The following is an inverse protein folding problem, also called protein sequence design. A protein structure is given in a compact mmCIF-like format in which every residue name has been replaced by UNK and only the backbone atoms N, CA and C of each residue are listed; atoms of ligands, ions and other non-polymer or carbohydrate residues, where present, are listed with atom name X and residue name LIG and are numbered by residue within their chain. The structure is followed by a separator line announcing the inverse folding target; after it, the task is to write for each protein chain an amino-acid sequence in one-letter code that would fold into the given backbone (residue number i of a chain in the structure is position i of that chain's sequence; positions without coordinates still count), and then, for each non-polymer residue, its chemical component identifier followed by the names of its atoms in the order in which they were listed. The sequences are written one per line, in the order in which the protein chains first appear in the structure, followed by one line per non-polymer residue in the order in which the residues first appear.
data_IF_866546007531
#
_entry.id   IF_866546007531
#
_cell.length_a   1.000
_cell.length_b   1.000
_cell.length_c   1.000
_cell.angle_alpha   90.00
_cell.angle_beta   90.00
_cell.angle_gamma   90.00
#
_symmetry.space_group_name_H-M   'P 1'
#
loop_
_entity.id
_entity.type
_entity.pdbx_description
1 polymer ?
#
# COMPACT_ATOMS: atom_id res chain seq x y z
N UNK A 1 -13.74 -67.77 22.84
CA UNK A 1 -13.43 -66.59 21.66
C UNK A 1 -14.49 -65.53 21.94
N UNK A 2 -14.16 -64.24 22.09
CA UNK A 2 -15.20 -63.31 22.19
C UNK A 2 -14.47 -62.80 20.90
N UNK A 3 -16.16 -62.49 19.65
CA UNK A 3 -15.43 -61.70 18.59
C UNK A 3 -15.24 -60.31 19.03
N UNK A 4 -13.84 -59.96 18.20
CA UNK A 4 -13.59 -58.68 17.58
C UNK A 4 -14.69 -57.72 17.66
N UNK A 5 -14.82 -56.28 18.01
CA UNK A 5 -15.78 -55.32 17.66
C UNK A 5 -15.14 -54.27 16.19
N UNK A 6 -16.50 -54.49 15.47
CA UNK A 6 -16.35 -53.79 14.08
C UNK A 6 -15.74 -52.63 14.25
N UNK A 7 -14.27 -52.44 13.16
CA UNK A 7 -13.70 -51.34 12.95
C UNK A 7 -14.28 -50.34 12.32
N UNK A 8 -14.85 -49.61 13.56
CA UNK A 8 -15.33 -48.13 12.85
C UNK A 8 -14.75 -47.30 11.85
N UNK A 9 -15.63 -47.82 10.72
CA UNK A 9 -15.23 -46.87 9.08
C UNK A 9 -15.56 -45.30 9.29
N UNK A 10 -14.39 -44.65 8.74
CA UNK A 10 -14.40 -43.53 9.03
C UNK A 10 -15.64 -42.90 8.59
N UNK A 11 -17.31 -42.06 8.70
CA UNK A 11 -17.97 -41.60 8.07
C UNK A 11 -17.00 -40.75 7.05
N UNK A 12 -17.78 -40.23 5.79
CA UNK A 12 -16.98 -39.65 4.88
C UNK A 12 -17.40 -38.15 4.74
N UNK A 13 -18.71 -38.09 5.79
CA UNK A 13 -18.98 -36.86 6.21
C UNK A 13 -18.10 -36.34 7.50
N UNK A 14 -17.55 -36.55 8.20
CA UNK A 14 -16.49 -36.04 9.36
C UNK A 14 -15.28 -36.03 8.25
N UNK A 15 -14.38 -36.59 7.82
CA UNK A 15 -13.50 -36.07 6.71
C UNK A 15 -13.72 -34.43 6.50
N UNK A 16 -15.23 -34.90 5.72
CA UNK A 16 -15.56 -33.18 5.15
C UNK A 16 -15.24 -32.22 5.81
N UNK A 17 -16.32 -32.34 6.94
CA UNK A 17 -16.38 -31.08 8.35
C UNK A 17 -15.24 -30.79 8.73
N UNK A 18 -14.21 -32.11 8.72
CA UNK A 18 -12.39 -31.29 9.50
C UNK A 18 -11.77 -31.03 8.44
N UNK A 19 -11.95 -30.69 6.97
CA UNK A 19 -11.40 -29.85 6.28
C UNK A 19 -11.66 -28.76 6.36
N UNK A 20 -12.96 -28.36 6.33
CA UNK A 20 -13.62 -27.07 6.08
C UNK A 20 -13.29 -26.43 7.72
N UNK A 21 -13.68 -26.59 8.89
CA UNK A 21 -13.07 -26.40 10.04
C UNK A 21 -11.32 -26.10 9.81
N UNK A 22 -10.67 -26.69 9.27
CA UNK A 22 -8.72 -26.13 9.21
C UNK A 22 -9.23 -25.92 7.96
N UNK A 23 -9.77 -25.49 7.20
CA UNK A 23 -9.56 -24.06 6.64
C UNK A 23 -9.80 -22.84 6.80
N UNK A 24 -11.01 -22.90 8.03
CA UNK A 24 -11.68 -21.63 8.17
C UNK A 24 -10.55 -21.38 9.55
N UNK A 25 -10.12 -22.08 10.34
CA UNK A 25 -9.22 -21.82 11.52
C UNK A 25 -7.93 -21.42 11.74
N UNK A 26 -7.53 -22.21 9.96
CA UNK A 26 -6.13 -21.59 9.67
C UNK A 26 -6.17 -20.15 9.85
N UNK A 27 -4.48 -20.05 10.59
CA UNK A 27 -3.66 -18.67 10.29
C UNK A 27 -4.71 -17.92 8.84
N UNK A 28 -4.36 -18.41 8.47
CA UNK A 28 -3.90 -17.94 6.51
C UNK A 28 -5.29 -17.20 6.25
N UNK A 29 -6.31 -18.15 6.63
CA UNK A 29 -7.81 -17.67 6.57
C UNK A 29 -8.35 -16.43 7.64
N UNK A 30 -7.55 -16.18 8.53
CA UNK A 30 -8.05 -15.52 9.76
C UNK A 30 -7.60 -14.06 8.98
N UNK A 31 -6.19 -14.13 8.56
CA UNK A 31 -5.77 -13.17 8.07
C UNK A 31 -6.08 -12.63 6.89
N UNK A 32 -6.90 -13.39 5.78
CA UNK A 32 -7.76 -13.50 4.94
C UNK A 32 -9.09 -12.63 4.87
N UNK A 33 -9.68 -12.96 6.00
CA UNK A 33 -10.95 -12.64 6.76
C UNK A 33 -10.40 -11.41 7.20
N UNK A 34 -9.88 -10.97 8.23
CA UNK A 34 -9.88 -9.62 8.47
C UNK A 34 -9.41 -8.70 7.78
N UNK A 35 -8.71 -8.97 6.63
CA UNK A 35 -8.41 -7.58 4.94
C UNK A 35 -10.02 -7.75 4.58
N UNK A 36 -10.68 -8.56 4.20
CA UNK A 36 -11.58 -8.97 3.27
C UNK A 36 -13.23 -8.70 4.05
N UNK A 37 -13.17 -8.19 5.08
CA UNK A 37 -14.42 -7.58 6.27
C UNK A 37 -15.03 -6.32 4.86
N UNK A 38 -15.73 -5.84 5.05
CA UNK A 38 -16.46 -4.20 4.77
C UNK A 38 -15.95 -4.02 6.10
N UNK A 39 -15.49 -3.17 5.89
CA UNK A 39 -14.76 -1.96 6.88
C UNK A 39 -15.94 -1.89 7.30
N UNK A 40 -16.16 -2.28 9.27
CA UNK A 40 -17.09 -1.37 9.47
C UNK A 40 -17.01 0.25 9.52
N UNK A 41 -18.26 0.84 10.41
CA UNK A 41 -18.04 2.45 10.17
C UNK A 41 -17.21 2.89 10.58
N UNK A 42 -16.37 3.75 10.24
CA UNK A 42 -15.39 4.48 9.88
C UNK A 42 -15.36 6.20 10.04
N UNK A 43 -15.23 6.81 10.79
CA UNK A 43 -15.81 8.23 10.90
C UNK A 43 -14.19 8.53 9.43
N UNK A 44 -13.26 8.28 9.58
CA UNK A 44 -12.42 8.90 8.18
C UNK A 44 -12.82 8.14 7.30
N UNK A 45 -13.14 7.41 6.82
CA UNK A 45 -13.26 6.99 5.49
C UNK A 45 -14.37 7.57 4.54
N UNK A 46 -15.79 7.74 5.82
CA UNK A 46 -16.93 8.59 5.33
C UNK A 46 -15.96 10.16 4.70
N UNK A 47 -15.56 10.46 5.73
CA UNK A 47 -14.70 12.11 5.37
C UNK A 47 -13.29 11.57 4.53
N UNK A 48 -13.25 10.46 3.62
CA UNK A 48 -12.01 10.73 2.53
C UNK A 48 -10.97 10.85 3.26
N UNK A 49 -10.46 10.86 4.66
CA UNK A 49 -9.58 11.16 5.63
C UNK A 49 -8.36 9.97 5.55
N UNK A 50 -8.09 9.02 5.13
CA UNK A 50 -7.53 8.21 5.03
C UNK A 50 -6.49 7.72 4.05
N UNK A 51 -6.51 8.45 3.39
CA UNK A 51 -5.43 8.22 2.05
C UNK A 51 -4.69 9.64 2.04
N UNK A 52 -4.80 11.01 3.18
CA UNK A 52 -3.58 11.67 3.05
C UNK A 52 -3.06 12.28 4.45
N UNK A 53 -1.81 12.15 4.16
CA UNK A 53 -0.66 12.83 4.83
C UNK A 53 -1.22 13.85 5.76
N UNK A 54 -1.58 14.90 5.90
CA UNK A 54 -1.71 16.07 5.99
C UNK A 54 -2.55 16.05 7.02
N UNK A 55 -3.53 15.27 6.94
CA UNK A 55 -4.66 14.75 7.83
C UNK A 55 -4.48 13.88 8.89
N UNK A 56 -3.03 13.23 8.79
CA UNK A 56 -2.72 12.51 10.05
C UNK A 56 -1.84 13.22 11.00
N UNK A 57 -0.93 14.16 10.39
CA UNK A 57 -0.39 15.07 11.43
C UNK A 57 -1.12 15.79 12.01
N UNK A 58 -2.34 16.33 11.52
CA UNK A 58 -4.02 16.71 12.85
C UNK A 58 -3.73 15.98 13.43
N UNK A 59 -4.27 15.20 13.67
CA UNK A 59 -4.73 14.21 14.43
C UNK A 59 -3.41 13.61 15.52
N UNK A 60 -2.19 13.61 15.25
CA UNK A 60 -0.81 13.31 15.77
C UNK A 60 -0.89 14.86 16.73
N UNK A 61 -0.99 15.98 16.17
CA UNK A 61 -0.86 17.58 16.52
C UNK A 61 -1.78 17.23 17.82
N UNK A 62 -2.85 16.95 17.58
CA UNK A 62 -4.18 17.20 18.72
C UNK A 62 -3.64 16.23 19.93
N UNK A 63 -3.26 14.90 19.43
CA UNK A 63 -2.58 13.66 20.24
C UNK A 63 -1.51 14.49 21.37
N UNK A 64 -0.54 14.96 20.29
CA UNK A 64 0.80 15.46 20.96
C UNK A 64 0.44 16.89 22.07
N UNK A 65 -0.43 18.04 22.00
CA UNK A 65 -0.39 19.13 22.90
C UNK A 65 -1.48 18.35 23.78
N UNK A 66 -0.80 18.75 24.85
CA UNK A 66 -1.24 18.26 26.38
C UNK A 66 -2.21 19.08 27.13
N UNK A 67 -2.66 19.96 26.07
CA UNK A 67 -3.71 20.98 26.19
C UNK A 67 -5.21 20.82 25.33
N UNK A 68 -4.75 19.73 24.58
CA UNK A 68 -5.63 18.75 23.76
C UNK A 68 -6.86 18.51 24.48
N UNK A 69 -8.25 18.77 23.55
CA UNK A 69 -9.63 18.02 23.84
C UNK A 69 -9.48 16.36 23.96
N UNK A 70 -8.46 15.92 23.80
CA UNK A 70 -8.75 14.45 23.86
C UNK A 70 -8.51 13.92 25.52
N UNK A 71 -8.19 14.84 26.48
CA UNK A 71 -8.34 14.32 28.02
C UNK A 71 -7.53 13.47 28.61
N UNK A 72 -6.38 13.59 27.93
CA UNK A 72 -5.40 12.65 28.30
C UNK A 72 -4.46 13.35 28.97
N UNK A 73 -4.27 14.66 28.46
CA UNK A 73 -3.48 15.46 29.43
C UNK A 73 -1.69 15.00 28.46
N UNK A 74 -0.75 15.40 29.36
CA UNK A 74 0.12 15.09 28.72
C UNK A 74 0.65 13.58 28.45
N UNK A 75 0.00 12.68 28.47
CA UNK A 75 0.36 10.90 28.80
C UNK A 75 0.39 10.35 27.38
N UNK A 76 -0.16 11.04 25.85
CA UNK A 76 0.84 10.54 24.87
C UNK A 76 2.28 11.17 24.55
N UNK A 77 2.10 12.60 24.69
CA UNK A 77 3.34 13.43 24.63
C UNK A 77 4.69 12.16 25.15
N UNK A 78 4.13 12.07 26.59
CA UNK A 78 4.93 11.35 27.36
C UNK A 78 5.39 9.94 26.57
N UNK A 79 4.86 9.59 26.62
CA UNK A 79 4.73 7.90 25.89
C UNK A 79 5.47 8.08 24.86
N UNK A 80 5.45 9.25 24.02
CA UNK A 80 5.68 9.23 22.40
C UNK A 80 7.52 9.88 22.71
N UNK A 81 7.64 10.85 23.99
CA UNK A 81 9.15 10.38 24.27
C UNK A 81 9.85 9.72 24.50
N UNK A 82 9.13 9.02 25.20
CA UNK A 82 10.24 7.92 25.83
C UNK A 82 10.41 6.96 24.71
N UNK A 83 9.35 6.18 23.60
CA UNK A 83 9.55 5.65 22.76
C UNK A 83 10.87 6.37 21.75
N UNK A 84 10.66 7.81 21.76
CA UNK A 84 12.31 8.17 21.00
C UNK A 84 13.37 8.24 21.59
N UNK A 85 13.04 8.05 23.08
CA UNK A 85 14.33 8.01 23.64
C UNK A 85 14.55 6.48 23.60
N UNK A 86 13.81 5.77 23.52
CA UNK A 86 14.22 4.15 23.72
C UNK A 86 14.80 3.91 21.97
N UNK A 87 14.19 4.50 20.88
CA UNK A 87 14.97 4.32 19.70
C UNK A 87 16.35 4.57 19.52
N UNK A 88 15.86 6.20 20.29
CA UNK A 88 17.59 6.81 20.01
C UNK A 88 18.41 5.91 21.07
N UNK A 89 18.09 5.43 22.20
CA UNK A 89 19.24 4.46 23.36
C UNK A 89 20.07 3.83 22.70
N UNK A 90 19.75 2.98 21.96
CA UNK A 90 21.34 2.25 20.79
C UNK A 90 22.16 3.50 20.43
N UNK A 91 21.79 4.61 20.42
CA UNK A 91 22.85 5.27 20.24
C UNK A 91 23.40 6.14 21.46
N UNK A 92 23.02 6.17 22.43
CA UNK A 92 23.57 7.23 24.08
C UNK A 92 23.05 7.85 24.39
N UNK A 93 22.28 8.78 23.43
CA UNK A 93 21.56 9.88 23.57
C UNK A 93 20.44 10.11 23.55
N UNK A 94 20.23 10.83 25.50
CA UNK A 94 18.97 11.07 25.92
C UNK A 94 18.69 12.40 25.11
N UNK A 95 17.69 12.22 24.32
CA UNK A 95 16.84 13.39 23.47
C UNK A 95 16.26 14.86 23.94
N UNK A 96 15.38 13.73 25.13
CA UNK A 96 14.61 15.42 25.67
C UNK A 96 14.75 15.10 27.33
N UNK A 97 15.58 15.76 27.74
CA UNK A 97 15.93 15.83 29.21
C UNK A 97 14.50 15.70 29.74
N UNK A 98 14.81 15.13 31.14
CA UNK A 98 13.39 15.23 32.10
C UNK A 98 13.14 16.72 32.23
N UNK A 99 12.06 16.94 31.30
CA UNK A 99 11.12 18.36 31.72
C UNK A 99 10.03 18.18 32.16
N UNK A 100 9.04 19.43 32.20
CA UNK A 100 7.70 19.33 32.26
C UNK A 100 6.97 19.11 31.27
N UNK A 101 6.16 18.25 30.64
CA UNK A 101 5.56 18.40 29.98
C UNK A 101 3.88 18.95 29.83
N UNK A 102 3.55 19.62 31.01
CA UNK A 102 2.47 19.83 30.90
C UNK A 102 1.87 21.48 29.94
N UNK A 103 1.14 21.67 29.74
CA UNK A 103 -0.13 22.39 28.73
C UNK A 103 1.02 23.52 28.82
N UNK A 104 1.33 24.13 29.75
CA UNK A 104 1.87 25.59 29.64
C UNK A 104 3.44 25.69 29.40
N UNK A 105 3.73 24.30 29.21
CA UNK A 105 5.57 24.24 29.30
C UNK A 105 5.86 23.61 27.69
N UNK A 106 4.85 23.49 27.10
CA UNK A 106 4.83 22.23 25.63
C UNK A 106 4.04 23.18 24.46
N UNK A 107 4.16 23.73 23.07
CA UNK A 107 3.92 24.57 21.94
C UNK A 107 3.53 23.50 21.37
N UNK A 108 2.80 22.97 20.46
CA UNK A 108 2.83 22.43 19.25
C UNK A 108 2.01 23.16 18.07
N UNK A 109 2.92 23.43 17.43
CA UNK A 109 2.34 23.39 16.23
C UNK A 109 2.30 23.30 14.75
N UNK A 110 1.58 23.32 13.72
CA UNK A 110 1.39 22.77 12.56
C UNK A 110 2.01 23.31 11.58
N UNK A 111 2.66 22.95 10.57
CA UNK A 111 3.44 23.63 9.24
C UNK A 111 3.77 24.68 9.57
N UNK A 112 4.31 24.40 11.08
CA UNK A 112 5.34 26.07 11.57
C UNK A 112 6.81 25.83 10.19
N UNK A 113 6.77 26.82 9.31
CA UNK A 113 7.58 27.07 8.64
C UNK A 113 7.84 25.35 7.97
N UNK A 114 6.86 24.93 6.99
CA UNK A 114 7.04 23.71 6.68
C UNK A 114 7.06 22.25 6.87
N UNK A 115 7.57 22.47 8.35
CA UNK A 115 7.46 21.25 9.29
C UNK A 115 6.39 20.44 9.76
N UNK A 116 6.12 19.48 9.44
CA UNK A 116 4.50 18.68 9.49
C UNK A 116 4.08 19.16 10.82
N UNK A 117 5.11 18.83 12.44
CA UNK A 117 4.79 19.16 13.44
C UNK A 117 5.83 19.59 13.81
N UNK A 118 5.64 20.73 14.37
CA UNK A 118 6.87 21.13 15.86
C UNK A 118 6.53 21.57 16.97
N UNK A 119 7.40 20.88 17.63
CA UNK A 119 7.29 21.35 19.10
C UNK A 119 8.23 21.95 20.07
N UNK A 120 7.69 22.67 20.61
CA UNK A 120 8.40 23.76 21.58
C UNK A 120 8.58 23.39 23.35
N UNK A 121 9.57 22.64 23.83
CA UNK A 121 9.68 22.27 25.26
C UNK A 121 10.55 23.68 25.61
N UNK A 122 9.73 24.56 26.55
CA UNK A 122 9.92 25.62 27.15
C UNK A 122 11.43 25.52 27.97
N UNK A 123 10.90 24.45 28.87
CA UNK A 123 12.17 24.19 29.96
C UNK A 123 13.17 23.49 29.61
N UNK A 124 13.14 23.12 28.62
CA UNK A 124 14.64 22.32 27.70
C UNK A 124 14.97 23.58 26.64
N UNK A 125 14.25 24.28 26.19
CA UNK A 125 14.44 25.74 25.35
C UNK A 125 15.39 24.73 24.20
N UNK A 126 13.73 24.05 23.75
CA UNK A 126 14.45 23.14 22.68
C UNK A 126 13.62 22.88 21.53
N UNK A 127 13.21 23.01 20.62
CA UNK A 127 12.92 22.43 19.29
C UNK A 127 12.79 20.74 18.73
N UNK A 128 11.50 20.00 18.52
CA UNK A 128 11.82 18.87 17.57
C UNK A 128 10.71 18.81 16.84
N UNK A 129 11.20 18.50 16.03
CA UNK A 129 10.64 18.66 14.63
C UNK A 129 10.35 17.56 13.98
N UNK A 130 8.91 17.04 13.98
CA UNK A 130 8.75 15.57 13.30
C UNK A 130 7.88 15.62 11.65
N UNK A 131 9.00 14.39 11.23
CA UNK A 131 8.61 15.13 9.39
C UNK A 131 7.57 13.87 9.58
N UNK A 132 6.06 13.60 8.88
CA UNK A 132 5.36 12.75 9.23
C UNK A 132 5.07 12.02 7.11
N UNK A 133 5.44 10.64 7.36
CA UNK A 133 5.30 10.44 6.43
C UNK A 133 4.64 8.75 6.27
N UNK A 134 3.47 8.66 5.21
CA UNK A 134 2.55 7.61 5.62
C UNK A 134 3.21 6.30 4.40
N UNK A 135 3.90 6.44 3.83
CA UNK A 135 5.10 5.68 3.29
C UNK A 135 6.65 5.09 3.82
N UNK A 136 6.80 4.58 3.43
CA UNK A 136 8.10 3.73 3.61
C UNK A 136 9.24 4.75 3.25
N UNK A 137 10.77 5.00 4.08
CA UNK A 137 11.45 5.60 4.48
C UNK A 137 12.48 5.79 3.27
N UNK A 138 12.75 7.11 2.91
CA UNK A 138 13.22 7.40 1.56
C UNK A 138 13.99 8.42 1.87
N UNK A 139 15.66 8.16 1.36
CA UNK A 139 16.68 9.50 1.27
C UNK A 139 16.54 11.08 1.65
N UNK A 140 15.53 11.08 0.60
CA UNK A 140 14.41 12.04 0.59
C UNK A 140 14.22 12.75 1.57
N UNK A 141 12.99 12.17 2.43
CA UNK A 141 12.46 12.26 3.59
C UNK A 141 13.38 12.43 4.75
N UNK A 142 14.56 11.82 4.48
CA UNK A 142 15.98 12.56 5.58
C UNK A 142 16.51 13.85 5.04
N UNK A 143 16.85 14.23 4.14
CA UNK A 143 17.48 15.17 3.13
C UNK A 143 16.40 16.73 3.62
N UNK A 144 14.80 16.30 3.73
CA UNK A 144 13.96 17.19 4.00
C UNK A 144 13.81 17.65 5.31
N UNK A 145 13.68 16.76 6.22
CA UNK A 145 14.02 16.35 7.87
C UNK A 145 15.02 17.93 8.31
N UNK A 146 16.23 17.39 7.39
CA UNK A 146 17.38 17.89 7.91
C UNK A 146 17.91 19.48 7.34
N UNK A 147 16.87 19.31 6.43
CA UNK A 147 16.55 21.08 5.80
C UNK A 147 15.83 21.69 6.70
N UNK A 148 15.02 21.40 7.57
CA UNK A 148 13.84 21.45 8.40
C UNK A 148 14.86 21.98 9.26
N UNK A 149 15.30 20.96 10.14
CA UNK A 149 16.22 21.47 11.31
C UNK A 149 17.65 22.35 11.10
N UNK A 150 18.03 22.71 9.87
CA UNK A 150 19.31 23.68 9.66
C UNK A 150 18.21 25.55 9.72
N UNK A 151 16.83 25.17 8.92
CA UNK A 151 16.27 26.68 9.58
C UNK A 151 15.83 27.17 10.11
N UNK A 152 15.32 25.98 11.18
CA UNK A 152 14.49 26.34 12.86
C UNK A 152 15.94 26.73 13.56
N UNK A 153 17.20 25.95 13.35
CA UNK A 153 18.49 26.61 14.28
C UNK A 153 18.62 28.10 13.68
N UNK A 154 18.67 28.20 12.47
CA UNK A 154 19.14 29.69 11.68
C UNK A 154 17.96 30.92 12.23
N UNK A 155 16.61 30.50 12.51
CA UNK A 155 15.50 31.55 12.92
C UNK A 155 15.18 31.57 14.31
N UNK A 156 15.57 30.44 15.35
CA UNK A 156 15.35 30.52 16.40
C UNK A 156 16.80 30.34 17.37
N UNK A 157 17.37 30.93 16.66
CA UNK A 157 19.30 31.32 16.74
C UNK A 157 19.10 31.75 18.18
N UNK A 158 19.30 31.56 19.39
CA UNK A 158 19.21 32.24 20.70
C UNK A 158 18.56 31.90 21.55
N UNK A 159 17.25 31.98 21.32
CA UNK A 159 16.10 31.34 21.32
C UNK A 159 15.95 30.05 21.67
N UNK A 160 16.40 28.86 21.22
CA UNK A 160 16.60 27.63 21.30
C UNK A 160 17.74 27.02 21.77
N UNK A 161 18.60 25.98 22.93
CA UNK A 161 19.59 25.72 23.26
C UNK A 161 19.75 24.47 21.93
N UNK A 162 19.00 23.43 21.16
CA UNK A 162 19.05 22.56 20.49
C UNK A 162 17.53 22.84 19.26
N UNK A 163 18.05 21.40 18.35
CA UNK A 163 16.71 21.55 17.31
C UNK A 163 17.20 20.24 17.31
N UNK A 164 15.84 19.30 17.31
CA UNK A 164 15.58 17.86 17.36
C UNK A 164 14.87 17.20 16.08
N UNK A 165 15.74 16.37 15.20
CA UNK A 165 14.94 15.87 13.92
C UNK A 165 14.19 14.48 14.12
N UNK A 166 12.79 14.10 14.15
CA UNK A 166 11.90 13.05 14.41
C UNK A 166 11.37 12.49 12.26
N UNK A 167 12.15 11.76 12.06
CA UNK A 167 11.18 10.74 11.18
C UNK A 167 10.49 9.70 11.48
N UNK A 168 9.16 10.24 11.20
CA UNK A 168 7.86 9.03 11.20
C UNK A 168 7.62 8.38 9.82
N UNK A 169 7.58 6.82 9.95
CA UNK A 169 7.39 6.45 8.46
C UNK A 169 6.84 5.27 8.81
N UNK A 170 5.99 4.46 7.57
CA UNK A 170 5.58 2.96 8.14
C UNK A 170 6.73 1.91 8.29
N UNK A 171 8.17 2.43 7.37
CA UNK A 171 9.53 1.43 8.18
C UNK A 171 9.53 1.12 9.47
N UNK A 172 10.10 -0.32 10.08
CA UNK A 172 9.57 -0.76 11.25
C UNK A 172 11.23 -0.46 12.06
N UNK A 173 11.89 0.17 10.83
CA UNK A 173 13.50 0.01 11.63
C UNK A 173 14.34 1.21 10.96
N UNK A 174 14.89 2.46 11.61
CA UNK A 174 15.92 3.17 10.87
C UNK A 174 17.23 2.80 10.23
N UNK A 175 17.75 3.65 10.05
CA UNK A 175 18.83 3.47 9.08
C UNK A 175 19.98 3.63 10.04
N UNK A 176 21.14 2.83 10.12
CA UNK A 176 22.51 2.94 11.09
C UNK A 176 23.54 4.11 10.12
N UNK A 177 22.91 4.93 8.75
CA UNK A 177 23.65 6.08 8.40
C UNK A 177 23.29 7.32 8.54
N UNK A 178 21.57 7.19 9.24
CA UNK A 178 20.86 8.57 9.54
C UNK A 178 21.02 9.24 11.01
N UNK A 179 21.78 8.52 12.09
CA UNK A 179 21.97 8.59 13.47
C UNK A 179 21.53 9.75 14.26
N UNK A 180 21.30 10.81 13.53
CA UNK A 180 21.23 12.56 13.93
C UNK A 180 19.70 12.41 13.11
N UNK A 181 19.03 11.97 12.80
CA UNK A 181 17.47 11.56 12.65
C UNK A 181 16.78 10.55 13.22
N UNK A 182 15.90 11.13 14.29
CA UNK A 182 15.68 9.94 15.20
C UNK A 182 13.96 9.37 14.25
N UNK A 183 14.56 8.01 14.21
CA UNK A 183 13.43 7.04 13.49
C UNK A 183 12.07 6.73 14.64
N UNK A 184 11.03 6.62 14.06
CA UNK A 184 9.61 6.10 14.92
C UNK A 184 8.97 5.83 13.32
N UNK A 185 8.55 4.51 13.93
CA UNK A 185 7.18 3.62 12.90
C UNK A 185 5.87 4.15 13.56
N UNK A 186 5.42 4.34 12.27
CA UNK A 186 3.61 3.68 12.72
C UNK A 186 3.16 3.27 13.01
N UNK A 187 3.89 1.97 13.22
CA UNK A 187 3.86 1.00 14.15
C UNK A 187 3.81 1.22 15.33
N UNK A 188 4.99 1.85 16.26
CA UNK A 188 5.37 2.23 17.50
C UNK A 188 3.76 3.43 18.07
N UNK A 189 3.29 4.54 16.92
CA UNK A 189 2.70 5.22 16.99
C UNK A 189 0.83 4.41 16.97
N UNK A 190 0.59 3.21 16.51
CA UNK A 190 -0.37 2.41 16.80
C UNK A 190 0.20 1.97 18.49
N UNK A 191 0.39 1.40 18.84
CA UNK A 191 0.86 0.47 20.28
C UNK A 191 0.51 2.15 21.06
N UNK A 192 0.88 3.52 20.69
CA UNK A 192 0.82 4.65 21.65
C UNK A 192 -0.52 4.88 21.73
N UNK A 193 -1.07 4.98 20.19
CA UNK A 193 -2.81 5.53 20.46
C UNK A 193 -3.52 4.00 20.76
N UNK A 194 -3.59 3.22 21.01
CA UNK A 194 -3.93 2.26 21.50
C UNK A 194 -3.59 2.19 23.02
N UNK A 195 -2.93 2.81 23.58
CA UNK A 195 -2.33 2.43 25.13
C UNK A 195 -3.46 3.74 25.61
N UNK A 196 -3.27 4.81 24.44
CA UNK A 196 -3.96 6.19 25.51
C UNK A 196 -5.43 6.16 24.93
N UNK A 197 -5.90 5.02 24.44
CA UNK A 197 -7.10 4.44 23.85
C UNK A 197 -8.19 4.01 25.34
N UNK A 198 -7.39 3.21 25.60
CA UNK A 198 -7.51 2.02 26.90
C UNK A 198 -7.71 2.91 28.35
N UNK A 199 -7.18 4.20 28.30
CA UNK A 199 -6.86 4.91 29.44
C UNK A 199 -7.47 5.94 29.41
N UNK A 200 -8.22 6.26 28.35
CA UNK A 200 -9.12 6.82 28.55
C UNK A 200 -10.46 6.91 29.38
N UNK A 201 -11.34 7.54 30.19
CA UNK A 201 -12.06 7.27 31.07
C UNK A 201 -13.50 6.74 30.25
N UNK A 202 -14.23 5.90 31.01
CA UNK A 202 -15.16 5.60 30.25
C UNK A 202 -16.61 6.79 29.94
N UNK A 203 -16.41 7.62 30.88
CA UNK A 203 -16.86 8.68 30.49
C UNK A 203 -16.91 9.68 29.40
N UNK A 204 -15.62 9.78 28.53
CA UNK A 204 -15.45 9.64 27.59
C UNK A 204 -15.82 9.42 26.07
N UNK A 205 -16.66 8.75 26.20
CA UNK A 205 -17.00 7.70 24.87
C UNK A 205 -16.68 8.13 23.55
N UNK A 206 -17.15 9.42 23.13
CA UNK A 206 -16.64 10.27 22.11
C UNK A 206 -15.27 10.42 21.77
N UNK A 207 -14.75 10.34 22.53
CA UNK A 207 -12.65 10.44 22.22
C UNK A 207 -12.98 9.15 22.09
N UNK A 208 -12.57 8.31 22.85
CA UNK A 208 -12.46 6.80 23.06
C UNK A 208 -13.36 6.22 21.76
N UNK A 209 -14.17 6.81 21.03
CA UNK A 209 -15.08 6.05 19.64
C UNK A 209 -14.12 6.48 18.33
N UNK A 210 -13.50 7.86 18.77
CA UNK A 210 -12.50 8.75 17.86
C UNK A 210 -11.18 8.19 17.46
N UNK A 211 -10.65 7.91 18.72
CA UNK A 211 -9.36 6.97 19.13
C UNK A 211 -9.88 5.53 18.46
N UNK A 212 -10.79 4.79 18.43
CA UNK A 212 -10.55 3.46 18.07
C UNK A 212 -10.87 3.83 16.71
N UNK A 213 -11.63 4.20 16.12
CA UNK A 213 -11.64 4.64 14.47
C UNK A 213 -10.60 5.46 13.88
N UNK A 214 -9.43 6.14 14.76
CA UNK A 214 -8.10 5.99 13.85
C UNK A 214 -7.13 4.98 13.85
N UNK A 215 -7.84 4.51 15.07
CA UNK A 215 -6.52 2.84 15.58
C UNK A 215 -6.44 2.33 14.62
N UNK A 216 -7.95 1.97 13.73
CA UNK A 216 -8.19 1.05 12.60
C UNK A 216 -7.73 1.78 11.34
N UNK A 217 -7.32 2.60 10.67
CA UNK A 217 -6.89 3.65 10.05
C UNK A 217 -5.28 3.57 10.38
N UNK A 218 -5.03 3.24 11.36
CA UNK A 218 -3.58 3.31 11.73
C UNK A 218 -3.02 1.84 11.06
N UNK A 219 -3.69 0.94 11.81
CA UNK A 219 -4.11 -0.22 11.43
C UNK A 219 -3.55 -1.01 9.78
N UNK A 220 -4.76 -0.08 9.31
CA UNK A 220 -4.51 -0.26 7.66
C UNK A 220 -2.98 0.35 6.98
N UNK A 221 -2.69 1.40 7.49
CA UNK A 221 -1.53 1.92 7.12
C UNK A 221 0.10 1.24 7.74
N UNK A 222 -0.43 0.36 8.65
CA UNK A 222 1.22 -0.72 9.67
C UNK A 222 0.41 -1.90 8.95
N UNK A 223 -0.42 -2.68 8.57
CA UNK A 223 -0.48 -3.58 7.91
C UNK A 223 0.24 -3.12 6.52
N UNK A 224 1.37 -4.67 6.97
CA UNK A 224 2.33 -4.62 5.22
C UNK A 224 1.30 -5.16 4.32
N UNK A 225 1.45 -4.70 3.16
CA UNK A 225 0.93 -4.70 2.14
C UNK A 225 1.17 -6.45 1.72
N UNK A 226 2.40 -6.05 1.79
CA UNK A 226 3.46 -7.97 1.86
C UNK A 226 2.85 -8.86 2.90
N UNK A 227 2.71 -8.67 3.96
CA UNK A 227 1.65 -9.74 5.00
C UNK A 227 0.52 -10.01 4.04
N UNK A 228 -0.36 -9.46 4.06
CA UNK A 228 -1.98 -9.20 3.79
C UNK A 228 -1.42 -10.12 1.97
N UNK A 229 -0.78 -9.90 1.83
CA UNK A 229 0.16 -10.60 0.12
C UNK A 229 0.35 -12.00 0.77
N UNK A 230 1.56 -12.63 1.21
CA UNK A 230 1.54 -13.60 2.58
C UNK A 230 0.59 -15.21 2.62
N UNK A 231 -0.23 -14.44 2.82
CA UNK A 231 -1.39 -15.79 3.22
C UNK A 231 -2.65 -16.29 2.09
N UNK A 232 -2.80 -15.54 1.14
CA UNK A 232 -3.41 -16.83 -0.06
C UNK A 232 -2.55 -17.10 -0.74
N UNK A 233 -1.83 -16.48 -0.99
CA UNK A 233 -1.26 -17.55 -1.81
C UNK A 233 -0.61 -19.24 -0.86
N UNK A 234 -0.78 -19.09 0.09
CA UNK A 234 -0.73 -20.25 1.16
C UNK A 234 -1.61 -20.59 1.57
N UNK A 235 -2.63 -20.24 2.15
CA UNK A 235 -4.21 -20.23 2.12
C UNK A 235 -4.72 -21.40 0.52
N UNK A 236 -4.30 -20.98 -0.53
CA UNK A 236 -4.92 -21.01 -1.80
C UNK A 236 -4.17 -22.83 -1.88
N UNK A 237 -2.86 -22.70 -1.22
CA UNK A 237 -1.82 -23.84 -1.65
C UNK A 237 -2.10 -25.12 -0.93
N UNK A 238 -2.47 -25.12 0.47
CA UNK A 238 -2.72 -25.74 1.62
C UNK A 238 -4.06 -26.13 1.26
N UNK A 239 -5.14 -25.46 0.98
CA UNK A 239 -6.31 -25.73 1.20
C UNK A 239 -7.58 -26.17 0.15
N UNK A 240 -6.12 -26.08 -1.48
CA UNK A 240 -7.05 -26.49 -2.64
C UNK A 240 -7.65 -27.52 -3.19
N UNK A 241 -7.59 -28.43 -2.17
CA UNK A 241 -8.42 -29.87 -2.35
C UNK A 241 -10.07 -29.35 -1.49
N UNK A 242 -10.13 -28.25 -0.96
CA UNK A 242 -11.51 -27.83 0.11
C UNK A 242 -11.90 -27.18 -0.70
N UNK A 243 -10.86 -25.78 -1.33
CA UNK A 243 -11.39 -24.96 -2.22
C UNK A 243 -12.22 -25.63 -3.57
N UNK A 244 -11.64 -26.44 -4.60
CA UNK A 244 -12.18 -27.20 -5.36
C UNK A 244 -13.52 -27.97 -5.30
N UNK A 245 -13.55 -28.24 -4.11
CA UNK A 245 -14.82 -29.33 -3.35
C UNK A 245 -15.83 -28.34 -3.51
N UNK A 246 -15.54 -26.81 -2.36
CA UNK A 246 -16.88 -26.21 -2.10
C UNK A 246 -16.88 -25.68 -3.39
N UNK A 247 -16.08 -25.21 -4.52
CA UNK A 247 -16.78 -24.72 -5.90
C UNK A 247 -17.49 -25.64 -6.55
N UNK A 248 -17.40 -26.88 -6.53
CA UNK A 248 -18.29 -28.36 -6.90
C UNK A 248 -19.71 -28.10 -6.48
N UNK A 249 -19.77 -28.01 -5.16
CA UNK A 249 -20.37 -28.36 -4.16
C UNK A 249 -21.48 -26.99 -4.86
N UNK A 250 -20.99 -25.65 -4.89
CA UNK A 250 -22.14 -24.31 -5.36
C UNK A 250 -22.17 -24.26 -6.59
N UNK A 251 -21.95 -25.02 -7.51
CA UNK A 251 -22.21 -25.36 -8.72
C UNK A 251 -23.60 -26.28 -8.72
N UNK A 252 -23.73 -27.04 -8.48
CA UNK A 252 -24.41 -28.59 -8.61
C UNK A 252 -26.05 -27.83 -7.45
N UNK A 253 -26.46 -26.91 -7.23
CA UNK A 253 -27.68 -26.02 -6.79
C UNK A 253 -27.97 -26.80 -5.84
N UNK A 254 -26.98 -27.73 -4.62
CA UNK A 254 -26.84 -28.19 -3.58
C UNK A 254 -27.03 -27.45 -2.41
N UNK A 255 -27.65 -26.95 -1.57
CA UNK A 255 -28.41 -26.55 -0.26
C UNK A 255 -26.75 -27.46 0.49
N UNK A 256 -25.36 -26.79 0.77
CA UNK A 256 -24.24 -27.48 1.01
C UNK A 256 -23.43 -25.98 1.61
N UNK A 257 -22.54 -26.02 2.70
CA UNK A 257 -22.94 -26.75 3.96
C UNK A 257 -22.44 -25.14 4.76
N UNK A 258 -23.91 -24.13 4.27
CA UNK A 258 -24.29 -23.16 4.91
C UNK A 258 -23.80 -22.66 6.70
N UNK A 259 -24.79 -24.23 6.98
CA UNK A 259 -25.08 -24.57 8.99
C UNK A 259 -23.50 -24.69 9.36
N UNK A 260 -22.79 -24.60 8.79
CA UNK A 260 -21.28 -25.09 9.83
C UNK A 260 -20.15 -24.34 9.65
N UNK A 261 -20.76 -23.12 8.69
CA UNK A 261 -19.52 -21.71 8.72
C UNK A 261 -19.63 -20.44 9.46
N UNK A 262 -19.87 -20.47 10.65
CA UNK A 262 -19.80 -19.03 11.59
C UNK A 262 -20.41 -17.98 10.43
N UNK A 263 -21.57 -17.23 10.70
CA UNK A 263 -22.63 -16.41 10.37
C UNK A 263 -20.96 -15.07 9.26
N UNK A 264 -20.29 -14.53 10.27
CA UNK A 264 -19.31 -13.69 9.98
C UNK A 264 -18.09 -13.87 9.03
N UNK A 265 -17.83 -15.60 9.18
CA UNK A 265 -17.09 -15.98 7.98
C UNK A 265 -17.54 -16.06 6.44
N UNK A 266 -18.65 -16.39 6.24
CA UNK A 266 -19.19 -16.72 5.31
C UNK A 266 -18.89 -15.82 3.71
N UNK A 267 -19.06 -14.35 4.46
CA UNK A 267 -18.66 -13.65 3.33
C UNK A 267 -17.21 -13.62 2.35
N UNK A 268 -16.53 -13.65 3.90
CA UNK A 268 -15.17 -13.85 3.03
C UNK A 268 -14.85 -15.20 2.50
N UNK A 269 -15.45 -16.30 2.98
CA UNK A 269 -15.75 -17.45 2.25
C UNK A 269 -16.06 -17.81 0.91
N UNK A 270 -17.29 -16.84 0.70
CA UNK A 270 -17.05 -16.87 -1.03
C UNK A 270 -16.95 -16.30 -1.42
N UNK A 271 -16.05 -14.86 -1.31
CA UNK A 271 -14.87 -13.78 -1.87
C UNK A 271 -13.65 -14.78 -2.09
N UNK A 272 -12.93 -15.69 -0.92
CA UNK A 272 -11.94 -16.70 -1.01
C UNK A 272 -12.10 -17.35 -2.37
N UNK A 273 -13.44 -17.74 -2.60
CA UNK A 273 -13.54 -19.22 -3.48
C UNK A 273 -13.61 -18.85 -4.64
N UNK A 274 -14.54 -16.64 -5.04
CA UNK A 274 -14.63 -16.35 -6.16
C UNK A 274 -13.56 -15.99 -6.56
N UNK A 275 -12.50 -15.64 -5.67
CA UNK A 275 -10.86 -15.27 -6.04
C UNK A 275 -10.12 -16.87 -6.34
N UNK A 276 -10.03 -18.02 -5.82
CA UNK A 276 -9.88 -19.00 -6.13
C UNK A 276 -10.30 -19.35 -7.54
N UNK A 277 -11.27 -19.43 -8.21
CA UNK A 277 -12.13 -19.38 -9.27
C UNK A 277 -11.44 -19.04 -10.60
N UNK A 278 -11.16 -17.67 -10.29
CA UNK A 278 -10.95 -16.86 -11.08
C UNK A 278 -9.27 -17.35 -11.99
N UNK A 279 -8.81 -18.15 -11.20
CA UNK A 279 -7.34 -18.93 -12.15
C UNK A 279 -6.30 -18.10 -12.97
N UNK A 280 -6.04 -16.39 -12.22
CA UNK A 280 -5.34 -15.84 -13.22
C UNK A 280 -3.69 -15.82 -14.04
N UNK A 281 -3.50 -17.51 -13.43
CA UNK A 281 -1.98 -17.83 -14.06
C UNK A 281 -2.85 -18.25 -15.35
N UNK A 282 -3.85 -19.38 -15.31
CA UNK A 282 -4.34 -19.48 -16.79
C UNK A 282 -4.98 -19.16 -17.50
N UNK A 283 -5.71 -17.80 -17.04
CA UNK A 283 -5.57 -16.54 -18.03
C UNK A 283 -4.73 -15.83 -18.54
N UNK A 284 -3.63 -15.73 -17.68
CA UNK A 284 -2.74 -15.07 -18.31
C UNK A 284 -1.77 -15.86 -18.99
N UNK A 285 -1.70 -17.82 -19.21
CA UNK A 285 -1.27 -18.26 -20.29
C UNK A 285 -2.26 -18.28 -21.69
N UNK A 286 -3.66 -18.28 -21.46
CA UNK A 286 -4.20 -18.19 -22.62
C UNK A 286 -3.67 -17.20 -23.04
N UNK A 287 -3.87 -15.20 -22.42
CA UNK A 287 -3.91 -14.01 -23.26
C UNK A 287 -2.09 -13.99 -23.80
N UNK A 288 -1.38 -14.59 -23.33
CA UNK A 288 -0.32 -15.09 -23.99
C UNK A 288 0.11 -15.87 -24.92
N UNK A 289 -0.46 -16.50 -25.08
CA UNK A 289 -0.84 -17.76 -26.26
C UNK A 289 -1.40 -16.88 -27.86
N UNK A 290 -2.15 -15.81 -26.98
CA UNK A 290 -3.26 -15.43 -28.12
C UNK A 290 -2.14 -13.97 -28.53
N UNK A 291 -1.59 -13.38 -27.62
CA UNK A 291 -0.24 -12.29 -28.12
C UNK A 291 0.49 -12.93 -28.75
N UNK A 292 0.87 -14.11 -28.68
CA UNK A 292 1.69 -14.75 -29.48
C UNK A 292 1.91 -15.00 -30.96
N UNK A 293 0.44 -16.14 -30.74
CA UNK A 293 -0.06 -16.52 -32.16
C UNK A 293 -0.85 -15.17 -32.85
N UNK A 294 -1.90 -14.35 -32.36
CA UNK A 294 -2.82 -13.57 -32.92
C UNK A 294 -1.94 -12.18 -33.42
N UNK A 295 -1.01 -11.40 -32.75
CA UNK A 295 -0.66 -10.59 -32.33
C UNK A 295 1.17 -10.19 -32.67
N UNK A 296 1.56 -11.56 -33.22
CA UNK A 296 3.19 -11.60 -32.58
C UNK A 296 3.95 -11.60 -31.63
N UNK A 297 3.14 -10.59 -30.45
CA UNK A 297 3.96 -10.45 -29.27
C UNK A 297 4.65 -11.50 -28.49
N UNK A 298 5.94 -11.12 -28.44
CA UNK A 298 6.29 -12.57 -28.04
C UNK A 298 6.58 -11.61 -26.29
N UNK A 299 5.41 -12.13 -25.71
CA UNK A 299 5.15 -11.97 -24.27
C UNK A 299 6.30 -12.18 -23.65
N UNK A 300 6.45 -12.16 -22.02
CA UNK A 300 7.63 -13.06 -21.03
C UNK A 300 6.49 -12.82 -19.97
N UNK A 301 6.15 -14.43 -19.79
CA UNK A 301 5.43 -13.94 -18.59
C UNK A 301 6.35 -13.90 -17.34
N UNK A 302 5.83 -13.60 -15.84
CA UNK A 302 6.73 -13.23 -14.59
C UNK A 302 5.47 -13.55 -13.78
N UNK A 303 5.85 -14.71 -12.69
CA UNK A 303 4.76 -14.04 -12.10
C UNK A 303 5.28 -13.30 -10.78
N UNK A 304 4.06 -12.56 -10.30
CA UNK A 304 4.96 -12.02 -8.80
C UNK A 304 5.48 -12.97 -7.98
N UNK A 305 6.51 -13.00 -7.18
CA UNK A 305 7.32 -13.90 -6.53
C UNK A 305 6.56 -14.53 -5.45
N UNK A 306 5.14 -14.31 -5.31
CA UNK A 306 4.19 -15.10 -4.43
C UNK A 306 2.97 -15.82 -5.49
N UNK A 307 3.12 -15.71 -6.87
CA UNK A 307 2.02 -16.39 -7.29
C UNK A 307 0.24 -16.41 -7.53
N UNK A 308 0.89 -14.82 -6.95
CA UNK A 308 -1.02 -14.14 -6.73
C UNK A 308 -1.03 -13.18 -8.22
N UNK A 309 -0.27 -12.02 -8.59
CA UNK A 309 -0.39 -11.63 -9.95
C UNK A 309 0.60 -12.24 -10.95
N UNK A 310 0.18 -12.55 -11.97
CA UNK A 310 0.67 -12.94 -13.21
C UNK A 310 0.96 -11.83 -14.16
N UNK A 311 2.08 -11.48 -14.61
CA UNK A 311 2.25 -10.39 -15.56
C UNK A 311 2.97 -10.77 -16.66
N UNK A 312 2.37 -10.56 -18.27
CA UNK A 312 2.76 -10.72 -19.32
C UNK A 312 3.77 -9.14 -19.62
N UNK A 313 4.86 -9.21 -19.78
CA UNK A 313 5.63 -7.84 -20.33
C UNK A 313 6.11 -8.18 -21.50
N UNK A 314 6.27 -6.90 -22.37
CA UNK A 314 6.98 -7.14 -23.51
C UNK A 314 7.70 -5.64 -23.77
N UNK A 315 8.64 -5.81 -24.27
CA UNK A 315 9.22 -4.03 -24.99
C UNK A 315 8.94 -3.38 -25.73
N UNK A 316 8.94 -2.20 -25.93
CA UNK A 316 9.00 -0.86 -27.04
C UNK A 316 10.39 -1.01 -27.31
N UNK A 317 11.36 -1.94 -27.60
CA UNK A 317 12.85 -1.79 -28.06
C UNK A 317 12.69 -0.32 -29.63
N UNK A 318 12.11 -0.63 -30.74
CA UNK A 318 12.65 0.05 -31.42
C UNK A 318 12.05 1.64 -30.72
N UNK A 319 11.26 2.04 -30.12
CA UNK A 319 11.23 3.37 -29.60
C UNK A 319 12.02 3.68 -28.47
N UNK A 320 12.34 2.77 -28.11
CA UNK A 320 13.48 3.03 -26.76
C UNK A 320 15.00 3.79 -27.41
N UNK A 321 15.09 2.82 -28.59
CA UNK A 321 16.35 2.63 -29.88
C UNK A 321 15.97 4.15 -30.17
N UNK A 322 14.85 4.40 -30.55
CA UNK A 322 14.81 6.04 -31.46
C UNK A 322 14.63 7.22 -30.51
N UNK A 323 14.44 7.18 -29.29
CA UNK A 323 14.64 8.21 -28.16
C UNK A 323 16.02 7.95 -27.52
N UNK A 324 17.04 7.61 -28.19
CA UNK A 324 18.71 7.45 -27.57
C UNK A 324 18.45 6.64 -26.05
N UNK A 325 17.68 5.93 -25.59
CA UNK A 325 17.61 5.54 -23.93
C UNK A 325 17.95 3.94 -24.27
N UNK A 326 19.58 3.48 -23.90
CA UNK A 326 19.33 2.24 -23.95
C UNK A 326 18.63 1.72 -22.15
N UNK A 327 17.91 0.95 -22.28
CA UNK A 327 16.91 0.35 -21.59
C UNK A 327 15.81 0.71 -20.79
N UNK A 328 14.61 0.08 -20.31
CA UNK A 328 13.91 -0.74 -20.76
C UNK A 328 12.02 -0.08 -20.65
N UNK A 329 11.82 0.50 -21.94
CA UNK A 329 10.30 0.89 -21.68
C UNK A 329 9.29 -0.45 -22.11
N UNK A 330 8.33 -0.92 -21.40
CA UNK A 330 7.53 -1.83 -21.13
C UNK A 330 6.45 -2.03 -20.88
N UNK A 331 5.43 -2.62 -21.77
CA UNK A 331 4.15 -2.84 -21.63
C UNK A 331 4.08 -4.18 -20.31
N UNK A 332 2.98 -3.69 -19.72
CA UNK A 332 2.66 -4.97 -18.55
C UNK A 332 1.21 -4.97 -18.57
N UNK A 333 0.93 -6.49 -19.15
CA UNK A 333 -0.60 -7.19 -18.65
C UNK A 333 -0.48 -7.30 -17.28
N UNK A 334 -0.94 -6.96 -16.22
CA UNK A 334 -1.19 -7.61 -14.82
C UNK A 334 -2.36 -8.43 -14.93
N UNK A 335 -2.16 -9.55 -14.62
CA UNK A 335 -3.34 -10.72 -14.42
C UNK A 335 -3.79 -10.85 -12.49
N UNK A 336 -4.57 -9.96 -11.95
CA UNK A 336 -4.78 -10.54 -10.43
C UNK A 336 -6.50 -11.03 -10.13
N UNK A 337 -6.31 -12.02 -9.63
CA UNK A 337 -7.55 -12.22 -8.84
C UNK A 337 -9.09 -10.89 -9.24
N UNK A 338 -8.53 -10.05 -9.57
CA UNK A 338 -10.05 -8.74 -9.33
C UNK A 338 -9.80 -7.94 -10.53
N UNK A 339 -8.79 -7.78 -11.08
CA UNK A 339 -8.69 -7.14 -12.67
C UNK A 339 -8.17 -7.77 -13.63
N UNK A 340 -8.17 -7.23 -14.58
CA UNK A 340 -6.99 -7.25 -15.76
C UNK A 340 -6.73 -6.04 -16.33
N UNK A 341 -5.51 -5.57 -16.21
CA UNK A 341 -4.90 -4.16 -16.19
C UNK A 341 -3.49 -3.98 -17.35
N UNK A 342 -3.53 -2.82 -18.07
CA UNK A 342 -2.52 -2.60 -19.05
C UNK A 342 -1.95 -1.41 -18.25
N UNK A 343 -0.61 -1.89 -18.33
CA UNK A 343 0.37 -0.94 -17.76
C UNK A 343 1.56 -0.48 -18.74
N UNK A 344 1.44 0.79 -18.52
CA UNK A 344 3.42 1.39 -19.34
C UNK A 344 4.04 1.77 -18.12
N UNK A 345 5.19 1.25 -18.18
CA UNK A 345 6.76 1.75 -17.08
C UNK A 345 7.97 1.80 -17.80
N UNK A 346 8.78 2.50 -17.00
CA UNK A 346 10.17 3.13 -17.29
C UNK A 346 10.97 2.30 -16.36
N UNK A 347 11.85 1.79 -16.36
CA UNK A 347 12.84 1.39 -15.58
C UNK A 347 13.72 2.58 -15.14
N UNK A 348 13.87 3.15 -13.85
CA UNK A 348 14.58 4.34 -13.46
C UNK A 348 16.30 4.06 -13.66
N UNK A 349 16.85 4.70 -13.28
CA UNK A 349 18.13 5.42 -13.09
C UNK A 349 18.75 6.60 -13.41
N UNK A 350 20.23 7.28 -13.00
CA UNK A 350 20.50 8.66 -12.57
C UNK A 350 20.24 9.18 -14.27
N UNK A 351 21.20 8.29 -15.46
CA UNK A 351 20.96 8.73 -16.70
C UNK A 351 19.19 9.03 -17.30
N UNK A 352 18.51 8.00 -16.90
CA UNK A 352 17.00 8.11 -17.47
C UNK A 352 16.29 8.93 -16.82
N UNK A 353 16.71 9.45 -15.54
CA UNK A 353 15.42 10.20 -15.04
C UNK A 353 15.07 11.66 -15.42
N UNK A 354 16.25 12.43 -16.25
CA UNK A 354 15.95 13.80 -16.47
C UNK A 354 15.24 13.43 -17.65
N UNK A 355 15.34 12.30 -18.71
CA UNK A 355 14.61 11.93 -20.11
C UNK A 355 13.20 12.07 -19.01
N UNK A 356 12.78 11.22 -18.61
CA UNK A 356 11.53 10.67 -17.92
C UNK A 356 11.26 12.04 -17.99
N UNK A 357 11.22 13.16 -16.85
CA UNK A 357 10.65 14.03 -16.35
C UNK A 357 10.96 15.06 -17.66
N UNK A 358 11.39 14.80 -18.60
CA UNK A 358 10.99 15.74 -19.94
C UNK A 358 9.91 15.43 -20.84
N UNK A 359 9.60 13.94 -20.82
CA UNK A 359 8.60 13.49 -21.84
C UNK A 359 7.45 13.34 -21.05
N UNK A 360 7.68 14.10 -19.46
CA UNK A 360 6.50 14.10 -18.37
C UNK A 360 5.90 15.23 -18.65
N UNK A 361 6.59 16.36 -18.02
CA UNK A 361 6.62 17.59 -18.45
C UNK A 361 5.46 17.92 -20.35
N UNK A 362 6.63 17.16 -21.11
CA UNK A 362 5.84 17.70 -22.64
C UNK A 362 4.95 17.07 -22.82
N UNK A 363 4.41 15.61 -22.28
CA UNK A 363 3.06 14.73 -22.13
C UNK A 363 1.90 15.93 -21.50
N UNK A 364 2.21 16.37 -20.44
CA UNK A 364 1.39 17.05 -19.87
C UNK A 364 1.01 18.62 -20.66
N UNK A 365 1.80 18.95 -20.91
CA UNK A 365 1.79 20.12 -22.14
C UNK A 365 0.83 19.99 -23.24
N UNK A 366 1.16 18.85 -24.16
CA UNK A 366 0.77 18.46 -25.64
C UNK A 366 -0.64 17.55 -25.31
N UNK A 367 -1.81 17.85 -24.13
CA UNK A 367 -2.83 17.21 -23.47
C UNK A 367 -3.33 15.91 -24.25
N UNK A 368 -2.01 15.56 -24.04
CA UNK A 368 -2.06 13.61 -24.46
C UNK A 368 -2.86 12.82 -23.43
N UNK A 369 -4.39 13.07 -23.50
CA UNK A 369 -5.20 13.32 -23.21
C UNK A 369 -5.16 11.83 -23.16
N UNK A 370 -5.31 11.00 -21.88
CA UNK A 370 -6.08 9.49 -21.63
C UNK A 370 -6.21 9.90 -19.86
N UNK A 371 -6.99 10.18 -19.62
CA UNK A 371 -7.28 9.90 -17.85
C UNK A 371 -6.52 8.93 -17.17
N UNK A 372 -5.88 7.92 -18.19
CA UNK A 372 -5.45 6.85 -17.73
C UNK A 372 -3.22 7.04 -17.52
N UNK A 373 -2.95 8.48 -17.88
CA UNK A 373 -1.69 8.74 -17.53
C UNK A 373 -1.70 8.61 -16.18
N UNK A 374 -0.84 8.33 -15.15
CA UNK A 374 -0.71 8.59 -13.77
C UNK A 374 0.74 8.79 -13.59
N UNK A 375 1.56 8.69 -14.53
CA UNK A 375 3.15 9.02 -13.80
C UNK A 375 3.90 8.61 -11.74
N UNK A 376 3.30 7.65 -11.90
CA UNK A 376 3.63 6.79 -10.33
C UNK A 376 5.11 6.81 -10.13
N UNK A 377 6.00 7.66 -9.51
CA UNK A 377 7.60 7.39 -9.40
C UNK A 377 7.71 6.31 -8.42
N UNK A 378 8.95 5.29 -8.72
CA UNK A 378 9.32 4.12 -7.92
C UNK A 378 10.64 5.04 -8.03
N UNK A 379 11.82 3.60 -6.73
CA UNK A 379 12.65 4.20 -6.62
C UNK A 379 13.57 3.01 -8.05
N UNK A 380 13.19 2.52 -8.77
CA UNK A 380 13.33 1.82 -9.73
C UNK A 380 12.71 1.73 -11.17
N UNK A 381 11.83 2.67 -11.29
CA UNK A 381 10.93 2.57 -12.54
C UNK A 381 9.71 3.78 -12.15
N UNK A 382 9.05 4.11 -13.15
CA UNK A 382 8.19 4.61 -12.75
C UNK A 382 6.42 3.87 -14.03
N UNK A 383 5.59 3.92 -12.97
CA UNK A 383 4.27 4.09 -14.04
C UNK A 383 4.01 4.84 -14.74
N UNK A 384 3.84 5.10 -16.06
CA UNK A 384 3.39 6.37 -16.65
C UNK A 384 1.82 6.39 -17.18
N UNK A 385 1.04 4.66 -17.54
CA UNK A 385 0.03 4.76 -18.14
C UNK A 385 -0.53 3.54 -16.73
N UNK A 386 -2.05 3.66 -16.24
CA UNK A 386 -2.87 2.56 -15.83
C UNK A 386 -4.22 2.37 -16.65
N UNK A 387 -4.53 1.44 -17.45
CA UNK A 387 -5.87 1.21 -17.15
C UNK A 387 -6.40 -0.55 -17.11
N UNK A 388 -7.32 -0.17 -16.48
CA UNK A 388 -8.13 -1.41 -16.00
C UNK A 388 -8.81 -1.65 -17.47
N UNK A 389 -8.67 -2.55 -18.22
CA UNK A 389 -8.91 -3.58 -19.26
C UNK A 389 -10.25 -4.21 -18.86
N UNK A 390 -10.40 -5.14 -17.61
CA UNK A 390 -11.80 -5.63 -16.97
C UNK A 390 -11.42 -5.52 -15.63
N UNK A 391 -12.57 -4.78 -15.18
CA UNK A 391 -12.84 -4.51 -13.72
C UNK A 391 -13.83 -5.81 -12.87
N UNK A 392 -13.43 -5.83 -11.48
CA UNK A 392 -14.26 -6.81 -10.86
C UNK A 392 -15.35 -6.87 -10.26
N UNK A 393 -16.21 -6.31 -11.20
CA UNK A 393 -17.89 -6.39 -11.62
C UNK A 393 -17.74 -7.29 -12.49
N UNK A 394 -17.02 -7.65 -13.62
CA UNK A 394 -16.72 -8.32 -15.06
C UNK A 394 -16.45 -9.75 -14.41
N UNK A 395 -15.21 -9.89 -13.40
CA UNK A 395 -14.84 -10.44 -13.11
C UNK A 395 -16.03 -11.44 -11.69
N UNK A 396 -16.55 -10.31 -11.05
CA UNK A 396 -17.64 -11.13 -10.62
C UNK A 396 -19.00 -12.14 -10.63
N UNK A 397 -19.36 -11.82 -12.01
CA UNK A 397 -20.76 -12.24 -12.68
C UNK A 397 -20.72 -13.89 -13.99
N UNK A 398 -19.15 -13.57 -14.29
CA UNK A 398 -18.77 -14.89 -15.56
C UNK A 398 -18.42 -15.94 -14.88
N UNK A 399 -18.18 -16.59 -15.85
CA UNK A 399 -17.73 -18.31 -15.80
C UNK A 399 -15.92 -17.79 -16.40
N UNK A 400 -14.91 -19.03 -15.79
CA UNK A 400 -13.94 -18.57 -16.63
C UNK A 400 -13.77 -18.64 -17.75
N UNK A 401 -14.72 -19.25 -18.88
CA UNK A 401 -14.59 -19.28 -19.77
C UNK A 401 -14.78 -17.81 -20.58
N UNK A 402 -16.27 -17.07 -20.26
CA UNK A 402 -16.73 -16.19 -19.95
C UNK A 402 -15.22 -14.64 -19.57
N UNK A 403 -15.12 -14.84 -18.62
CA UNK A 403 -14.31 -13.98 -18.48
C UNK A 403 -12.88 -13.63 -19.05
N UNK A 404 -12.15 -14.79 -19.64
CA UNK A 404 -10.83 -15.23 -20.37
C UNK A 404 -11.43 -14.97 -21.81
N UNK A 405 -13.19 -15.37 -22.32
CA UNK A 405 -13.16 -13.94 -23.34
C UNK A 405 -13.23 -12.99 -23.81
N UNK A 406 -14.06 -12.40 -22.66
CA UNK A 406 -13.97 -11.00 -22.54
C UNK A 406 -12.65 -9.81 -22.24
N UNK A 407 -12.09 -10.99 -21.49
CA UNK A 407 -10.35 -10.36 -21.29
C UNK A 407 -9.78 -10.72 -22.82
N UNK A 408 -9.92 -11.14 -23.57
CA UNK A 408 -9.23 -11.50 -24.70
C UNK A 408 -9.78 -10.02 -25.93
N UNK A 409 -10.91 -9.93 -25.57
CA UNK A 409 -11.83 -9.18 -26.26
C UNK A 409 -10.96 -7.60 -25.92
N UNK A 410 -11.27 -7.22 -24.49
CA UNK A 410 -10.45 -5.82 -24.47
C UNK A 410 -8.96 -5.81 -24.15
N UNK A 411 -8.22 -6.79 -24.42
CA UNK A 411 -7.00 -6.91 -24.71
C UNK A 411 -6.69 -6.59 -25.82
N UNK A 412 -7.74 -6.95 -27.10
CA UNK A 412 -7.28 -6.98 -27.99
C UNK A 412 -8.00 -5.77 -28.76
N UNK A 413 -8.80 -5.00 -27.96
CA UNK A 413 -9.48 -3.25 -28.26
C UNK A 413 -8.63 -2.83 -28.24
N UNK A 414 -7.48 -2.75 -26.65
CA UNK A 414 -6.77 -1.74 -26.37
C UNK A 414 -5.71 -1.85 -27.28
N UNK A 415 -5.08 -3.23 -27.67
CA UNK A 415 -3.91 -3.63 -28.40
C UNK A 415 -4.44 -2.50 -30.17
N UNK A 416 -5.60 -2.05 -30.57
CA UNK A 416 -5.78 -1.95 -31.82
C UNK A 416 -6.35 0.06 -31.40
N UNK A 417 -6.26 0.14 -30.38
CA UNK A 417 -6.78 2.07 -30.11
C UNK A 417 -5.32 2.46 -29.30
N UNK A 418 -5.87 2.71 -28.24
CA UNK A 418 -4.36 3.16 -26.96
C UNK A 418 -3.48 2.71 -26.80
N UNK A 419 -3.47 1.62 -27.18
CA UNK A 419 -1.66 1.26 -27.02
C UNK A 419 -0.91 1.72 -28.52
N UNK A 420 -2.08 1.53 -29.79
CA UNK A 420 -0.68 1.90 -31.18
C UNK A 420 -1.14 3.72 -30.60
N UNK A 421 -2.08 4.59 -30.13
CA UNK A 421 -1.63 5.89 -29.94
C UNK A 421 -0.65 6.26 -28.95
N UNK A 422 -0.37 5.65 -28.29
CA UNK A 422 0.58 5.70 -27.07
C UNK A 422 1.82 5.57 -27.92
N UNK A 423 2.39 4.37 -28.42
CA UNK A 423 3.29 4.19 -29.45
C UNK A 423 3.32 5.55 -30.56
N UNK A 424 2.54 5.80 -30.80
CA UNK A 424 2.49 7.00 -32.15
C UNK A 424 3.44 7.70 -31.34
N UNK A 425 2.98 8.63 -30.36
CA UNK A 425 3.48 9.38 -30.02
C UNK A 425 4.99 9.81 -29.31
N UNK A 426 5.52 8.29 -28.77
CA UNK A 426 6.99 7.89 -28.61
C UNK A 426 7.82 7.82 -29.74
N UNK A 427 6.97 7.20 -30.63
CA UNK A 427 7.78 7.56 -32.13
C UNK A 427 7.64 9.13 -32.64
N UNK A 428 6.73 10.17 -32.27
CA UNK A 428 6.58 11.69 -32.99
C UNK A 428 7.86 12.11 -32.41
N UNK A 429 8.04 11.93 -30.83
CA UNK A 429 8.69 12.04 -29.88
C UNK A 429 10.16 12.03 -29.68
N UNK A 430 10.60 10.83 -30.84
CA UNK A 430 11.58 10.39 -31.01
C UNK A 430 12.21 10.79 -32.36
N UNK A 431 11.03 10.92 -33.22
CA UNK A 431 11.34 11.89 -34.71
C UNK A 431 11.98 13.41 -34.42
N UNK A 432 11.42 13.67 -33.37
CA UNK A 432 11.80 14.87 -33.20
C UNK A 432 12.57 15.96 -31.35
N UNK A 433 13.47 15.75 -31.80
CA UNK A 433 14.02 15.16 -30.48
C UNK A 433 14.06 16.82 -29.55
N UNK A 434 13.84 17.97 -30.55
CA UNK A 434 14.02 19.44 -30.16
C UNK A 434 12.43 19.59 -29.99
N UNK A 435 11.20 18.86 -29.77
CA UNK A 435 10.48 19.04 -29.30
C UNK A 435 10.34 19.08 -27.72
N UNK A 436 11.52 18.41 -27.16
CA UNK A 436 12.08 18.45 -25.83
C UNK A 436 12.53 19.83 -25.18
N UNK A 437 12.83 20.77 -25.99
CA UNK A 437 13.40 22.36 -26.29
C UNK A 437 11.88 23.15 -26.28
N UNK A 438 11.65 23.37 -24.85
CA UNK A 438 10.40 24.85 -24.63
C UNK A 438 11.56 25.72 -23.87
N UNK A 439 12.18 26.54 -24.41
CA UNK A 439 13.33 27.27 -24.28
C UNK A 439 14.74 26.84 -23.65
N UNK A 440 15.78 27.31 -24.14
CA UNK A 440 16.16 28.76 -24.71
C UNK A 440 17.01 29.20 -25.86
N UNK A 441 17.17 29.67 -26.72
CA UNK A 441 18.26 30.31 -27.84
C UNK A 441 17.58 30.00 -29.44
N UNK A 442 16.81 31.12 -29.69
CA UNK A 442 16.93 31.82 -31.07
C UNK A 442 17.58 32.76 -31.10
N UNK A 443 19.11 32.94 -31.23
CA UNK A 443 19.68 34.14 -31.79
C UNK A 443 20.69 33.15 -32.52
#
# INVERSE_FOLDING_TARGET
SRPLPPTRGFLPGTAKRRQLKNLIESFEFLQYYQVHQNPPFNLFDVLRNAEFEIRHSNVLQWLLDPGGTHRTGSKFLQEFIERLNDNAGAAGIKLIPQTSLENDDVRVERELHYADIALFFKGARRWMIVENKTVERSREHYRQVKGYERDFRKRYKGQCDDVRSVLLTTSREGDDAEREVIHVSWSDVQELIQSIRDSVDAENSEVRAFLSHYLDVVKRLTTPSRLERNYFTKLVETHKPVLKRLLQERQEDTELPRTEVPGDYRGALDQLLEDFRREPKRLMTSIKSFLNASRGIKARPAPDKYGRSFWLTWRMDDVAKALGIEWRIRWELTFSHRRVSANLYFELNRKTRPVIERIEKFMREEDVATDKLVWEWQDSYVYVYRHPLVDEETFSSGSFEEVERTTREKVDEFLNSEYRTVQGFFKCLAADPKGLSVGEELE
#
